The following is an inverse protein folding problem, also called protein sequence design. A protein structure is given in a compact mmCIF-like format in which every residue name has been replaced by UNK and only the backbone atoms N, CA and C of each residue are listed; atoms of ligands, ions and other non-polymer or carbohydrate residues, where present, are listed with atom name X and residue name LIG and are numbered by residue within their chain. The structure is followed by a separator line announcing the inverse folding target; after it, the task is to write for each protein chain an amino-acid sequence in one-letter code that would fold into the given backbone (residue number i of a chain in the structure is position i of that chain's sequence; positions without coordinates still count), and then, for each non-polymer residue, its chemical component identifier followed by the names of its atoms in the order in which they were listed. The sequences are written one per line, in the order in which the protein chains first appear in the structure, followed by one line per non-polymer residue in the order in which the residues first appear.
data_IF_633993763494
#
_entry.id   IF_633993763494
#
_cell.length_a   1.000
_cell.length_b   1.000
_cell.length_c   1.000
_cell.angle_alpha   90.00
_cell.angle_beta   90.00
_cell.angle_gamma   90.00
#
_symmetry.space_group_name_H-M   'P 1'
#
loop_
_entity.id
_entity.type
_entity.pdbx_description
1 polymer ?
#
# COMPACT_ATOMS: atom_id res chain seq x y z
N UNK A 1 -26.28 9.48 19.60
CA UNK A 1 -25.27 8.14 20.41
C UNK A 1 -25.23 7.15 19.45
N UNK A 2 -24.56 6.43 18.57
CA UNK A 2 -24.90 5.47 18.19
C UNK A 2 -25.06 4.28 18.69
N UNK A 3 -25.81 3.11 17.98
CA UNK A 3 -26.00 2.15 18.65
C UNK A 3 -25.03 1.14 18.82
N UNK A 4 -24.89 0.72 19.57
CA UNK A 4 -23.44 -0.32 19.72
C UNK A 4 -24.25 -2.01 19.07
N UNK A 5 -22.83 -2.37 18.50
CA UNK A 5 -23.49 -3.88 17.90
C UNK A 5 -23.50 -4.87 18.94
N UNK A 6 -24.34 -5.35 19.15
CA UNK A 6 -25.06 -6.41 19.98
C UNK A 6 -24.96 -7.65 19.16
N UNK A 7 -23.96 -9.02 19.91
CA UNK A 7 -23.84 -10.31 19.27
C UNK A 7 -23.65 -10.70 20.57
N UNK A 8 -24.53 -10.50 21.88
CA UNK A 8 -24.76 -11.46 22.91
C UNK A 8 -25.83 -12.54 22.48
N UNK A 9 -26.49 -12.90 21.76
CA UNK A 9 -27.42 -14.01 21.10
C UNK A 9 -26.44 -14.90 20.24
N UNK A 10 -25.40 -14.92 20.37
CA UNK A 10 -24.62 -15.91 19.17
C UNK A 10 -24.73 -17.08 20.40
N UNK A 11 -24.56 -18.22 19.69
CA UNK A 11 -23.67 -19.06 20.88
C UNK A 11 -22.63 -19.12 20.69
N UNK A 12 -21.83 -19.82 21.27
CA UNK A 12 -20.43 -19.82 21.48
C UNK A 12 -19.79 -20.30 20.06
N UNK A 13 -20.01 -21.27 19.68
CA UNK A 13 -19.89 -21.61 18.75
C UNK A 13 -19.66 -20.89 17.20
N UNK A 14 -20.53 -19.95 17.20
CA UNK A 14 -20.83 -19.03 16.65
C UNK A 14 -20.08 -18.33 16.64
N UNK A 15 -19.95 -17.78 17.95
CA UNK A 15 -18.95 -16.35 18.38
C UNK A 15 -17.32 -16.93 17.90
N UNK A 16 -17.53 -18.07 18.26
CA UNK A 16 -15.79 -18.93 18.12
C UNK A 16 -15.85 -18.62 16.08
N UNK A 17 -16.51 -19.18 15.61
CA UNK A 17 -16.27 -19.09 13.97
C UNK A 17 -16.41 -17.38 13.56
N UNK A 18 -17.34 -16.47 14.28
CA UNK A 18 -17.01 -15.43 12.86
C UNK A 18 -15.54 -14.76 13.95
N UNK A 19 -15.04 -15.08 15.14
CA UNK A 19 -14.22 -14.81 15.45
C UNK A 19 -12.78 -15.28 14.33
N UNK A 20 -12.96 -16.58 13.89
CA UNK A 20 -11.92 -17.17 13.33
C UNK A 20 -12.07 -16.69 11.65
N UNK A 21 -13.48 -15.87 11.47
CA UNK A 21 -13.34 -14.63 10.39
C UNK A 21 -12.47 -13.47 10.12
N UNK A 22 -12.70 -12.74 11.42
CA UNK A 22 -12.33 -11.77 11.83
C UNK A 22 -11.14 -11.93 12.04
N UNK A 23 -10.33 -12.80 12.47
CA UNK A 23 -9.07 -12.99 12.01
C UNK A 23 -8.24 -13.07 10.80
N UNK A 24 -9.11 -14.27 10.13
CA UNK A 24 -8.66 -14.10 8.38
C UNK A 24 -8.37 -12.50 7.79
N UNK A 25 -9.45 -11.59 8.15
CA UNK A 25 -10.02 -10.19 7.80
C UNK A 25 -8.26 -9.19 8.34
N UNK A 26 -8.40 -9.40 9.63
CA UNK A 26 -6.90 -8.76 9.83
C UNK A 26 -5.74 -9.44 9.36
N UNK A 27 -5.32 -10.57 9.22
CA UNK A 27 -4.15 -11.22 8.98
C UNK A 27 -4.06 -10.82 6.93
N UNK A 28 -5.04 -10.21 6.20
CA UNK A 28 -5.28 -9.62 5.13
C UNK A 28 -4.67 -8.08 4.85
N UNK A 29 -5.34 -7.73 5.43
CA UNK A 29 -5.28 -6.10 5.87
C UNK A 29 -3.80 -6.13 6.09
N UNK A 30 -3.07 -6.16 7.23
CA UNK A 30 -1.49 -6.42 7.82
C UNK A 30 -0.95 -7.01 6.20
N UNK A 31 -0.88 -7.78 5.70
CA UNK A 31 -0.49 -8.61 4.70
C UNK A 31 -0.86 -7.28 3.15
N UNK A 32 -2.02 -6.89 3.40
CA UNK A 32 -2.01 -5.67 2.08
C UNK A 32 -0.60 -4.44 2.67
N UNK A 33 -1.24 -3.75 4.05
CA UNK A 33 -0.15 -2.92 4.49
C UNK A 33 1.24 -3.25 4.28
N UNK A 34 1.55 -4.33 4.61
CA UNK A 34 3.10 -4.73 4.48
C UNK A 34 3.54 -4.36 2.58
N UNK A 35 2.80 -4.74 2.26
CA UNK A 35 3.15 -5.23 0.43
C UNK A 35 3.02 -4.01 0.45
N UNK A 36 2.10 -2.77 0.08
CA UNK A 36 1.96 -1.25 0.10
C UNK A 36 3.71 -0.68 1.08
N UNK A 37 3.80 -0.90 2.27
CA UNK A 37 4.82 -0.32 2.90
C UNK A 37 6.41 -1.01 2.02
N UNK A 38 6.57 -2.08 1.63
CA UNK A 38 7.67 -2.82 0.59
C UNK A 38 7.48 -2.18 -0.72
N UNK A 39 6.46 -1.59 -1.20
CA UNK A 39 6.69 -1.14 -2.56
C UNK A 39 6.47 0.90 -2.59
N UNK A 40 6.32 1.09 -1.03
CA UNK A 40 6.85 2.82 -1.06
C UNK A 40 8.42 2.44 -0.54
N UNK A 41 9.15 1.81 0.44
CA UNK A 41 10.24 1.33 0.68
C UNK A 41 10.94 1.89 -0.74
N UNK A 42 10.46 1.09 -1.77
CA UNK A 42 11.20 0.71 -3.14
C UNK A 42 11.42 2.04 -3.74
N UNK A 43 10.01 2.81 -3.90
CA UNK A 43 10.24 3.87 -4.63
C UNK A 43 10.79 5.19 -4.45
N UNK A 44 10.67 5.03 -2.79
CA UNK A 44 11.98 5.73 -1.93
C UNK A 44 13.49 6.21 -1.88
N UNK A 45 13.95 4.85 -2.03
CA UNK A 45 14.76 4.13 -2.46
C UNK A 45 15.76 4.39 -3.42
N UNK A 46 14.62 4.76 -4.51
CA UNK A 46 15.03 5.21 -6.40
C UNK A 46 14.85 6.33 -5.99
N UNK A 47 14.12 7.01 -5.57
CA UNK A 47 13.95 8.58 -5.41
C UNK A 47 15.24 9.45 -5.00
N UNK A 48 15.79 8.90 -3.53
CA UNK A 48 17.21 9.26 -2.89
C UNK A 48 18.21 8.86 -4.03
N UNK A 49 18.10 8.16 -4.69
CA UNK A 49 19.41 7.57 -5.52
C UNK A 49 19.59 8.30 -6.50
N UNK A 50 18.37 8.72 -7.39
CA UNK A 50 18.03 9.91 -8.14
C UNK A 50 18.26 10.79 -7.96
N UNK A 51 18.11 11.96 -6.69
CA UNK A 51 18.24 13.16 -6.14
C UNK A 51 19.71 12.98 -5.72
N UNK A 52 20.93 12.02 -5.46
CA UNK A 52 22.14 11.72 -5.33
C UNK A 52 22.45 12.06 -6.98
N UNK A 53 22.18 11.48 -7.62
CA UNK A 53 22.92 11.22 -9.07
C UNK A 53 22.30 12.33 -10.12
N UNK A 54 21.34 13.11 -9.49
CA UNK A 54 20.69 14.26 -10.74
C UNK A 54 21.93 15.46 -10.34
N UNK A 55 22.47 15.60 -8.96
CA UNK A 55 23.69 16.37 -8.77
C UNK A 55 24.91 16.32 -10.14
N UNK A 56 25.00 15.18 -10.53
CA UNK A 56 25.94 14.85 -11.54
C UNK A 56 24.72 15.26 -13.00
N UNK A 57 25.50 16.42 -13.65
CA UNK A 57 25.23 17.05 -14.55
C UNK A 57 25.48 16.27 -16.19
N UNK A 58 24.44 15.86 -16.85
CA UNK A 58 24.98 14.97 -18.15
C UNK A 58 24.54 13.27 -17.71
N UNK A 59 24.76 12.71 -16.77
CA UNK A 59 25.01 11.52 -16.44
C UNK A 59 23.39 10.89 -17.31
N UNK A 60 22.45 11.04 -17.05
CA UNK A 60 20.98 10.41 -18.13
C UNK A 60 21.29 11.12 -19.68
N UNK A 61 21.80 11.74 -20.18
CA UNK A 61 22.11 11.78 -21.26
C UNK A 61 23.10 10.59 -22.01
N UNK A 62 23.72 9.72 -21.39
CA UNK A 62 24.75 8.65 -22.48
C UNK A 62 24.27 7.40 -21.01
N UNK A 63 23.93 7.58 -19.84
CA UNK A 63 23.57 6.26 -18.76
C UNK A 63 21.88 6.25 -18.89
N UNK A 64 21.37 5.03 -18.58
CA UNK A 64 20.25 5.03 -18.02
C UNK A 64 20.02 5.29 -16.56
N UNK A 65 18.87 6.54 -16.05
CA UNK A 65 18.59 6.67 -14.75
C UNK A 65 18.74 5.39 -13.66
N UNK A 66 18.31 4.56 -13.71
CA UNK A 66 17.93 3.43 -12.79
C UNK A 66 18.92 2.26 -12.66
N UNK A 67 19.55 1.38 -13.90
CA UNK A 67 20.46 0.30 -13.52
C UNK A 67 22.02 0.89 -13.87
N UNK A 68 22.49 2.75 -14.33
CA UNK A 68 23.17 3.54 -14.84
C UNK A 68 24.59 2.67 -16.02
N UNK A 69 23.73 1.66 -16.62
CA UNK A 69 24.33 1.26 -17.46
C UNK A 69 24.32 2.09 -18.79
N UNK A 70 25.29 2.39 -19.57
CA UNK A 70 24.93 3.42 -20.89
C UNK A 70 24.54 2.90 -22.01
N UNK A 71 23.94 4.46 -22.78
CA UNK A 71 23.02 4.22 -23.68
C UNK A 71 23.93 3.81 -24.79
N UNK A 72 23.58 2.22 -25.87
CA UNK A 72 24.58 1.71 -26.89
C UNK A 72 23.21 1.30 -28.10
N UNK A 73 23.73 2.11 -29.05
CA UNK A 73 22.89 1.96 -29.89
C UNK A 73 22.15 0.10 -30.29
N UNK A 74 21.33 -0.04 -30.77
CA UNK A 74 20.83 -1.00 -30.68
C UNK A 74 20.25 -2.23 -29.61
N UNK A 75 21.50 -2.12 -28.51
CA UNK A 75 21.48 -3.78 -27.56
C UNK A 75 20.69 -2.60 -26.28
N UNK A 76 21.08 -1.20 -26.37
CA UNK A 76 20.34 -0.42 -24.97
C UNK A 76 19.78 0.28 -25.36
N UNK A 77 18.59 0.44 -26.68
CA UNK A 77 18.01 1.80 -27.02
C UNK A 77 17.87 2.72 -25.69
N UNK A 78 18.27 3.60 -25.91
CA UNK A 78 17.29 4.97 -25.11
C UNK A 78 15.83 5.33 -25.11
N UNK A 79 15.21 5.47 -24.07
CA UNK A 79 13.65 5.49 -23.98
C UNK A 79 13.37 6.67 -22.70
N UNK A 80 12.71 7.83 -23.52
CA UNK A 80 12.08 8.94 -21.84
C UNK A 80 10.69 8.39 -21.60
N UNK A 81 11.05 8.83 -20.29
CA UNK A 81 9.88 8.11 -19.61
C UNK A 81 8.54 9.42 -19.75
N UNK A 82 7.16 9.00 -19.45
CA UNK A 82 6.24 9.88 -20.01
C UNK A 82 6.07 10.38 -18.30
N UNK A 83 6.70 9.84 -17.22
CA UNK A 83 6.37 10.36 -15.75
C UNK A 83 7.36 11.59 -15.40
N UNK A 84 8.21 11.06 -15.41
CA UNK A 84 9.96 11.88 -15.00
C UNK A 84 10.86 12.31 -15.64
N UNK A 85 10.51 11.97 -17.22
CA UNK A 85 10.91 12.84 -18.17
C UNK A 85 12.32 11.97 -18.36
N UNK A 86 12.84 10.93 -17.74
CA UNK A 86 13.90 10.30 -17.36
C UNK A 86 14.88 9.68 -18.27
N UNK A 87 15.77 9.48 -18.94
CA UNK A 87 15.70 8.55 -20.00
C UNK A 87 16.09 7.14 -19.19
N UNK A 88 15.80 5.78 -20.20
CA UNK A 88 15.86 4.63 -19.29
C UNK A 88 16.19 3.43 -20.47
N UNK A 89 16.96 2.64 -20.05
CA UNK A 89 17.08 1.69 -21.03
C UNK A 89 16.00 0.50 -20.96
N UNK A 90 15.65 -0.59 -22.19
CA UNK A 90 14.65 -1.28 -22.14
C UNK A 90 14.64 -2.07 -21.37
N UNK A 91 15.14 -2.37 -19.95
CA UNK A 91 14.96 -3.24 -19.24
C UNK A 91 14.70 -2.49 -17.94
N UNK A 92 14.72 -1.10 -17.88
CA UNK A 92 13.93 -0.34 -16.98
C UNK A 92 12.95 0.15 -17.08
N UNK A 93 11.87 -0.14 -18.16
CA UNK A 93 10.83 0.72 -19.00
C UNK A 93 10.04 -0.32 -19.09
N UNK A 94 8.38 0.33 -19.30
CA UNK A 94 7.33 -0.73 -20.53
C UNK A 94 6.43 0.06 -20.81
N UNK A 95 6.05 -0.45 -22.11
CA UNK A 95 5.51 0.16 -22.85
C UNK A 95 4.48 0.67 -22.87
N UNK A 96 3.28 1.74 -22.45
CA UNK A 96 1.81 1.82 -21.62
C UNK A 96 0.94 1.91 -23.22
N UNK A 97 0.58 0.83 -23.80
CA UNK A 97 -0.24 0.91 -24.89
C UNK A 97 -1.51 2.37 -24.85
N UNK A 98 -2.12 2.43 -23.67
CA UNK A 98 -2.57 3.48 -23.86
C UNK A 98 -2.70 5.08 -23.95
N UNK A 99 -1.23 5.05 -23.08
CA UNK A 99 -0.48 6.31 -23.54
C UNK A 99 0.22 6.58 -24.35
N UNK A 100 0.38 5.54 -25.34
CA UNK A 100 1.33 5.38 -26.19
C UNK A 100 2.73 6.13 -26.11
N UNK A 101 3.64 5.72 -24.84
CA UNK A 101 4.44 5.87 -24.83
C UNK A 101 5.60 4.73 -23.41
N UNK A 102 6.79 5.15 -23.22
CA UNK A 102 7.49 4.47 -21.95
C UNK A 102 6.99 4.85 -20.87
N UNK A 103 7.00 4.17 -20.11
CA UNK A 103 7.00 4.28 -18.34
C UNK A 103 7.91 3.97 -17.53
N UNK A 104 8.94 4.02 -16.68
CA UNK A 104 10.07 3.48 -15.85
C UNK A 104 9.38 2.62 -15.21
N UNK A 105 10.56 1.85 -14.62
CA UNK A 105 9.48 1.17 -13.71
C UNK A 105 9.58 2.06 -12.08
N UNK A 106 10.45 2.36 -11.43
CA UNK A 106 10.02 2.91 -10.62
C UNK A 106 8.46 3.94 -10.58
N UNK A 107 8.26 4.28 -11.56
CA UNK A 107 7.23 5.35 -12.09
C UNK A 107 6.03 4.56 -12.10
N UNK A 108 5.91 3.33 -12.85
CA UNK A 108 5.13 2.08 -12.90
C UNK A 108 4.57 1.81 -11.28
N UNK A 109 5.79 1.36 -10.71
CA UNK A 109 5.01 1.02 -8.89
C UNK A 109 4.40 2.68 -8.42
N UNK A 110 5.07 3.57 -8.76
CA UNK A 110 4.60 4.58 -7.97
C UNK A 110 2.74 4.72 -8.18
N UNK A 111 2.21 4.26 -9.69
CA UNK A 111 1.01 4.75 -10.13
C UNK A 111 0.29 2.95 -9.59
N UNK A 112 1.24 2.13 -9.21
CA UNK A 112 0.72 0.51 -8.54
C UNK A 112 0.27 0.95 -7.28
N UNK A 113 1.62 2.17 -6.57
CA UNK A 113 0.63 1.99 -4.81
C UNK A 113 -0.19 3.08 -5.35
N UNK A 114 0.41 4.37 -6.13
CA UNK A 114 -1.18 5.63 -6.02
C UNK A 114 -2.59 4.82 -6.03
N UNK A 115 -2.54 3.85 -7.01
CA UNK A 115 -4.05 3.05 -7.20
C UNK A 115 -4.66 2.28 -6.13
N UNK A 116 -3.16 1.56 -5.82
CA UNK A 116 -3.47 0.23 -5.08
C UNK A 116 -3.73 0.75 -3.47
N UNK A 117 -3.62 1.68 -3.04
CA UNK A 117 -3.93 2.26 -1.86
C UNK A 117 -5.15 2.66 -1.45
N UNK A 118 -5.99 3.13 -2.42
CA UNK A 118 -7.22 3.44 -2.12
C UNK A 118 -7.75 4.34 -1.43
N UNK A 119 -6.79 5.26 -1.32
CA UNK A 119 -7.00 6.40 -0.31
C UNK A 119 -8.34 6.99 -0.21
N UNK A 120 -8.70 7.50 -1.76
CA UNK A 120 -10.30 7.81 -1.48
C UNK A 120 -11.26 6.97 -0.81
N UNK A 121 -11.03 5.67 -0.91
CA UNK A 121 -11.82 4.98 -0.42
C UNK A 121 -11.95 4.84 1.29
N UNK A 122 -10.06 4.57 1.44
CA UNK A 122 -9.86 4.64 2.93
C UNK A 122 -10.33 6.30 3.74
N UNK A 123 -10.06 6.93 3.32
CA UNK A 123 -10.74 8.27 3.46
C UNK A 123 -12.10 8.62 3.80
N UNK A 124 -12.64 7.89 2.87
CA UNK A 124 -13.99 8.32 2.81
C UNK A 124 -14.80 7.31 4.60
N UNK A 125 -14.15 6.33 4.25
CA UNK A 125 -14.69 4.81 5.24
C UNK A 125 -14.45 5.97 6.46
N UNK A 126 -13.03 6.26 6.96
CA UNK A 126 -12.55 6.80 8.29
C UNK A 126 -13.16 8.22 8.38
N UNK A 127 -13.60 9.39 8.02
CA UNK A 127 -14.40 10.62 7.80
C UNK A 127 -16.21 9.60 7.60
N UNK A 128 -16.73 8.33 7.85
CA UNK A 128 -17.89 8.22 7.94
C UNK A 128 -17.69 7.33 9.46
N UNK A 129 -16.70 6.56 9.98
CA UNK A 129 -16.76 5.35 11.12
C UNK A 129 -15.88 5.59 11.36
N UNK A 130 -15.24 5.52 13.13
CA UNK A 130 -14.16 5.55 13.51
C UNK A 130 -13.25 4.43 13.21
N UNK A 131 -13.84 2.99 12.97
CA UNK A 131 -13.62 1.91 12.65
C UNK A 131 -14.12 1.26 11.73
N UNK A 132 -12.78 0.05 11.24
CA UNK A 132 -13.74 -0.68 10.10
C UNK A 132 -14.34 -1.57 10.84
N UNK A 133 -15.40 -2.68 9.68
CA UNK A 133 -16.02 -3.37 10.27
C UNK A 133 -15.11 -4.66 11.26
N UNK A 134 -14.53 -5.29 11.05
CA UNK A 134 -13.89 -6.47 11.52
C UNK A 134 -13.24 -5.93 13.14
N UNK A 135 -13.17 -4.62 13.24
CA UNK A 135 -12.48 -3.84 14.09
C UNK A 135 -13.53 -3.80 15.20
N UNK A 136 -15.04 -3.04 14.86
CA UNK A 136 -15.88 -3.36 15.40
C UNK A 136 -16.56 -4.46 16.12
N UNK A 137 -16.57 -5.66 15.19
CA UNK A 137 -17.06 -6.84 15.38
C UNK A 137 -15.77 -7.48 17.12
N UNK A 138 -14.66 -7.74 16.72
CA UNK A 138 -13.66 -7.62 17.25
C UNK A 138 -13.54 -7.24 18.76
N UNK A 139 -14.13 -5.94 18.90
CA UNK A 139 -14.39 -5.14 20.50
C UNK A 139 -16.00 -5.66 20.87
N UNK A 140 -16.96 -6.14 20.56
CA UNK A 140 -17.86 -6.41 20.72
C UNK A 140 -17.76 -8.30 21.01
N UNK A 141 -17.11 -8.87 20.46
CA UNK A 141 -16.84 -10.26 20.92
C UNK A 141 -16.03 -10.14 22.14
N UNK A 142 -15.02 -9.35 22.06
CA UNK A 142 -14.65 -9.68 23.36
C UNK A 142 -15.02 -8.90 25.02
N UNK A 143 -16.66 -7.58 24.75
CA UNK A 143 -17.39 -7.85 25.07
C UNK A 143 -18.13 -9.15 25.65
N UNK A 144 -18.06 -9.90 25.46
CA UNK A 144 -18.69 -10.60 25.73
C UNK A 144 -18.01 -11.83 26.74
N UNK A 145 -16.94 -11.71 26.32
CA UNK A 145 -15.66 -12.46 27.07
C UNK A 145 -15.39 -12.24 28.56
N UNK A 146 -15.26 -10.61 28.89
CA UNK A 146 -15.00 -10.09 29.81
C UNK A 146 -15.75 -9.18 30.05
N UNK A 147 -17.14 -9.24 30.90
CA UNK A 147 -18.05 -8.22 31.38
C UNK A 147 -17.69 -7.54 32.44
N UNK A 148 -17.32 -6.19 32.27
CA UNK A 148 -17.04 -5.40 33.21
C UNK A 148 -16.01 -4.72 33.04
N UNK A 149 -14.60 -5.53 32.34
CA UNK A 149 -13.03 -4.87 31.99
C UNK A 149 -13.20 -4.04 30.72
N UNK A 150 -13.33 -2.77 30.83
CA UNK A 150 -13.43 -1.71 30.07
C UNK A 150 -12.10 -1.89 29.19
N UNK A 151 -12.33 -2.28 27.87
CA UNK A 151 -10.98 -2.88 27.40
C UNK A 151 -10.62 -1.76 26.57
N UNK A 152 -9.43 -1.57 27.26
CA UNK A 152 -8.29 -0.29 26.87
C UNK A 152 -8.94 0.23 25.34
N UNK A 153 -9.12 1.21 24.83
CA UNK A 153 -9.45 1.36 23.33
C UNK A 153 -7.79 1.64 22.60
N UNK A 154 -6.92 2.36 23.29
CA UNK A 154 -5.68 2.07 23.14
C UNK A 154 -5.21 0.81 22.43
N UNK A 155 -5.41 -0.20 22.87
CA UNK A 155 -4.45 -1.42 22.60
C UNK A 155 -4.85 -2.11 21.31
N UNK A 156 -6.61 -1.84 21.28
CA UNK A 156 -7.08 -2.69 20.10
C UNK A 156 -6.60 -1.22 18.95
N UNK A 157 -6.45 -0.23 19.31
CA UNK A 157 -6.23 0.84 18.13
C UNK A 157 -4.93 0.37 17.94
N UNK A 158 -3.83 -0.28 18.36
CA UNK A 158 -2.80 -0.43 18.21
C UNK A 158 -2.28 -1.38 17.40
N UNK A 159 -3.81 -2.09 17.52
CA UNK A 159 -3.80 -3.87 16.32
C UNK A 159 -4.24 -3.90 14.90
N UNK A 160 -5.01 -2.64 14.72
CA UNK A 160 -5.97 -2.17 13.38
C UNK A 160 -4.78 -1.59 12.24
N UNK A 161 -5.20 -2.97 11.41
CA UNK A 161 -4.24 -1.89 10.34
C UNK A 161 -4.72 -0.74 9.88
N UNK A 162 -4.06 -0.10 9.22
CA UNK A 162 -4.36 1.05 8.53
C UNK A 162 -4.93 0.92 7.45
N UNK A 163 -5.07 -0.12 6.53
CA UNK A 163 -5.35 -0.76 4.98
C UNK A 163 -6.78 -1.36 5.59
#
# INVERSE_FOLDING_TARGET
MGRKLDLSKLTDEEAKHVWEVVQRDFDLRKKEEERLEELKCKIDQESSKREFLTSQSHLNETHCVHCLQPFKFLLNSKRQCLDCHFYTCKNCSRYNKKEQGWVCDPCRLSRIVKIGSLEWYYEHVRSRFKRFGSAKVLQSLYGRLQPGQGLNSAFLDSLIPHV
#
